data_IF_393634658082
#
_entry.id   IF_393634658082
#
_cell.length_a   1.000
_cell.length_b   1.000
_cell.length_c   1.000
_cell.angle_alpha   90.00
_cell.angle_beta   90.00
_cell.angle_gamma   90.00
#
_symmetry.space_group_name_H-M   'P 1'
#
loop_
_entity.id
_entity.type
_entity.pdbx_description
1 polymer ?
#
# COMPACT_ATOMS: atom_id res chain seq x y z
N UNK A 1 11.61 0.18 -1.00
CA UNK A 1 11.71 -0.07 -2.20
C UNK A 1 10.50 -0.19 -2.88
N UNK A 2 10.45 0.02 -4.30
CA UNK A 2 9.28 0.63 -5.27
C UNK A 2 9.01 -1.41 -5.82
N UNK A 3 7.89 -1.32 -5.86
CA UNK A 3 7.33 -2.64 -6.54
C UNK A 3 6.59 -2.85 -7.59
N UNK A 4 5.83 -3.39 -8.40
CA UNK A 4 4.82 -3.96 -9.28
C UNK A 4 4.36 -5.03 -9.58
N UNK A 5 3.10 -5.17 -9.72
CA UNK A 5 2.35 -6.70 -10.12
C UNK A 5 1.83 -6.13 -11.52
N UNK A 6 2.11 -7.03 -12.85
CA UNK A 6 1.30 -6.68 -13.94
C UNK A 6 1.08 -7.75 -14.20
N UNK A 7 -0.35 -8.30 -14.46
CA UNK A 7 -0.59 -9.75 -15.06
C UNK A 7 -0.67 -9.01 -16.48
N UNK A 8 -0.59 -10.47 -17.02
CA UNK A 8 -0.46 -10.97 -18.82
C UNK A 8 -1.06 -11.81 -18.92
N UNK A 9 -2.02 -11.50 -20.54
CA UNK A 9 -2.89 -12.29 -20.85
C UNK A 9 -4.01 -12.30 -20.54
N UNK A 10 -4.29 -11.25 -19.47
CA UNK A 10 -5.53 -10.89 -18.93
C UNK A 10 -6.73 -10.48 -19.67
N UNK A 11 -8.07 -10.80 -19.75
CA UNK A 11 -9.07 -10.24 -20.56
C UNK A 11 -9.69 -8.80 -19.73
N UNK A 12 -10.68 -8.35 -19.94
CA UNK A 12 -11.36 -6.63 -19.41
C UNK A 12 -10.48 -6.41 -18.62
N UNK A 13 -10.80 -5.55 -17.95
CA UNK A 13 -9.59 -4.51 -17.10
C UNK A 13 -8.42 -4.96 -15.97
N UNK A 14 -7.28 -4.85 -16.38
CA UNK A 14 -5.99 -5.32 -15.68
C UNK A 14 -5.29 -4.78 -15.45
N UNK A 15 -5.31 -3.92 -14.20
CA UNK A 15 -4.50 -2.72 -14.29
C UNK A 15 -3.17 -3.16 -13.92
N UNK A 16 -2.32 -2.52 -14.09
CA UNK A 16 -1.06 -2.65 -13.34
C UNK A 16 -1.19 -2.26 -11.51
N UNK A 17 -0.84 -2.93 -10.26
CA UNK A 17 -1.10 -2.67 -9.32
C UNK A 17 1.01 -2.08 -9.02
N UNK A 18 1.07 -0.46 -8.53
CA UNK A 18 2.45 -0.29 -8.41
C UNK A 18 2.53 0.42 -7.36
N UNK A 19 3.56 0.63 -6.84
CA UNK A 19 4.28 1.73 -5.99
C UNK A 19 5.70 1.81 -6.14
N UNK A 20 6.09 2.76 -7.04
CA UNK A 20 7.60 2.74 -7.71
C UNK A 20 8.23 3.41 -6.91
N UNK A 21 7.41 4.63 -5.63
CA UNK A 21 8.38 5.57 -5.09
C UNK A 21 9.31 5.10 -4.30
N UNK A 22 10.07 5.34 -3.75
CA UNK A 22 11.06 5.25 -2.62
C UNK A 22 10.55 5.73 -2.03
N UNK A 23 9.73 5.62 -0.89
CA UNK A 23 9.31 6.09 0.25
C UNK A 23 10.27 6.25 1.28
N UNK A 24 11.03 5.68 1.55
CA UNK A 24 12.29 6.04 2.40
C UNK A 24 12.59 7.58 2.39
N UNK A 25 12.32 8.18 1.60
CA UNK A 25 12.67 9.67 1.45
C UNK A 25 11.50 10.68 1.89
N UNK A 26 10.26 10.14 1.54
CA UNK A 26 9.34 11.01 2.44
C UNK A 26 8.54 10.20 3.24
N UNK A 27 9.08 9.15 4.34
CA UNK A 27 8.32 8.60 5.18
C UNK A 27 8.14 9.47 6.18
N UNK A 28 6.94 10.02 6.71
CA UNK A 28 6.55 10.47 7.84
C UNK A 28 7.68 10.18 9.39
N UNK A 29 8.16 10.77 9.94
CA UNK A 29 8.95 10.32 10.77
C UNK A 29 8.22 9.51 12.07
N UNK A 30 7.42 9.48 12.72
CA UNK A 30 6.49 8.96 13.59
C UNK A 30 6.54 7.26 12.87
N UNK A 31 6.65 7.10 12.05
CA UNK A 31 6.47 5.82 10.84
C UNK A 31 7.90 5.59 9.92
N UNK A 32 9.16 6.14 10.37
CA UNK A 32 10.52 5.55 10.11
C UNK A 32 10.96 4.30 10.50
N UNK A 33 11.24 3.14 10.00
CA UNK A 33 12.57 2.39 10.19
C UNK A 33 13.64 2.65 10.35
N UNK A 34 14.59 3.14 11.08
CA UNK A 34 16.03 3.28 10.84
C UNK A 34 16.89 2.24 10.64
N UNK A 35 17.88 2.42 9.70
CA UNK A 35 18.89 1.27 9.90
C UNK A 35 19.99 1.69 10.70
N UNK A 36 20.66 0.13 10.86
CA UNK A 36 21.16 0.02 12.24
C UNK A 36 22.50 1.32 12.35
N UNK A 37 23.21 1.29 13.02
CA UNK A 37 24.81 2.39 13.61
C UNK A 37 24.58 3.63 12.49
N UNK A 38 23.43 4.13 12.64
CA UNK A 38 23.23 5.19 12.10
C UNK A 38 23.32 6.21 10.90
N UNK A 39 22.95 4.90 10.16
CA UNK A 39 22.32 4.86 8.88
C UNK A 39 20.69 5.37 8.49
N UNK A 40 20.50 5.31 7.31
CA UNK A 40 18.79 6.59 7.35
C UNK A 40 17.80 5.62 7.24
N UNK A 41 16.93 6.30 6.92
CA UNK A 41 15.17 5.62 6.52
C UNK A 41 15.53 4.27 6.03
N UNK A 42 15.20 3.25 6.46
CA UNK A 42 15.27 1.63 5.95
C UNK A 42 13.95 1.51 5.45
N UNK A 43 12.88 1.77 5.70
CA UNK A 43 11.57 1.35 5.75
C UNK A 43 10.23 2.04 6.28
N UNK A 44 9.45 2.13 5.64
CA UNK A 44 8.31 3.07 6.38
C UNK A 44 7.63 2.16 7.28
N UNK A 45 6.78 2.29 8.30
CA UNK A 45 5.56 1.23 8.52
C UNK A 45 4.56 1.62 8.15
N UNK A 46 3.14 0.88 8.59
CA UNK A 46 1.60 1.54 8.02
C UNK A 46 1.21 2.46 9.32
N UNK A 47 0.32 3.03 9.41
CA UNK A 47 -0.42 3.60 10.74
C UNK A 47 -0.57 2.22 11.44
N UNK A 48 -1.14 1.36 11.21
CA UNK A 48 -1.31 -0.30 12.14
C UNK A 48 -0.34 -0.35 13.19
N UNK A 49 0.87 -0.45 12.02
CA UNK A 49 1.86 -1.28 12.57
C UNK A 49 2.55 -0.02 13.10
N UNK A 50 2.74 1.20 13.12
CA UNK A 50 3.15 1.93 14.10
C UNK A 50 2.61 2.00 15.45
N UNK A 51 1.10 2.31 15.90
CA UNK A 51 0.69 2.25 16.57
C UNK A 51 -0.24 1.84 17.28
N UNK A 52 -0.80 0.12 16.28
CA UNK A 52 -1.69 -0.82 16.99
C UNK A 52 -3.13 -0.30 17.33
N UNK A 53 -3.66 0.98 17.01
CA UNK A 53 -5.11 1.36 17.48
C UNK A 53 -6.57 0.22 16.26
N UNK A 54 -6.76 0.16 16.93
CA UNK A 54 -8.50 -0.50 15.85
C UNK A 54 -8.88 0.59 14.74
N UNK A 55 -8.52 1.59 14.80
CA UNK A 55 -9.11 2.62 13.80
C UNK A 55 -7.76 2.46 12.49
N UNK A 56 -7.00 2.19 12.96
CA UNK A 56 -5.49 2.36 12.35
C UNK A 56 -5.89 1.02 11.34
N UNK A 57 -6.06 0.08 12.45
CA UNK A 57 -5.68 -1.56 11.69
C UNK A 57 -7.04 -1.95 10.93
N UNK A 58 -8.03 -1.29 11.12
CA UNK A 58 -9.58 -2.18 10.75
C UNK A 58 -10.32 -2.57 11.49
N UNK A 59 -10.14 -2.96 12.75
CA UNK A 59 -10.15 -4.09 13.86
C UNK A 59 -11.27 -3.29 14.46
N UNK A 60 -12.50 -4.47 15.33
CA UNK A 60 -13.67 -4.58 15.71
C UNK A 60 -14.75 -3.04 15.32
N UNK A 61 -15.16 -2.30 15.51
CA UNK A 61 -16.28 -1.35 15.11
C UNK A 61 -15.55 -0.83 13.95
N UNK A 62 -14.20 -0.38 13.37
CA UNK A 62 -14.06 0.07 12.12
C UNK A 62 -13.73 -0.88 10.67
N UNK A 63 -14.09 -2.16 11.40
CA UNK A 63 -13.96 -3.51 10.63
C UNK A 63 -15.35 -3.44 9.19
N UNK A 64 -15.54 -2.09 9.00
CA UNK A 64 -16.74 -1.71 8.06
C UNK A 64 -16.47 -0.49 7.12
N UNK A 65 -16.83 -0.80 5.91
CA UNK A 65 -16.59 0.68 4.79
C UNK A 65 -17.02 2.13 5.69
N UNK A 66 -18.24 1.57 6.48
CA UNK A 66 -18.99 2.85 6.90
C UNK A 66 -18.29 3.20 8.21
N UNK A 67 -17.87 2.60 8.89
CA UNK A 67 -16.89 2.97 10.11
C UNK A 67 -15.44 3.27 9.73
N UNK A 68 -15.27 2.65 9.13
CA UNK A 68 -13.34 3.13 8.92
C UNK A 68 -13.16 4.37 8.10
N UNK A 69 -12.49 5.22 8.40
CA UNK A 69 -11.91 6.31 7.44
C UNK A 69 -10.62 6.45 7.14
N UNK A 70 -10.49 6.97 6.16
CA UNK A 70 -8.87 7.30 5.56
C UNK A 70 -8.13 7.83 6.83
N UNK A 71 -7.25 7.39 7.45
CA UNK A 71 -6.38 8.24 8.24
C UNK A 71 -4.94 8.85 7.44
N UNK A 72 -4.45 10.69 8.05
CA UNK A 72 -3.19 11.00 7.66
C UNK A 72 -2.29 10.08 7.16
N UNK A 73 -1.84 8.77 7.47
CA UNK A 73 -1.33 7.68 6.96
C UNK A 73 -1.44 6.94 5.92
N UNK A 74 -2.38 6.30 5.65
CA UNK A 74 -3.05 6.02 4.43
C UNK A 74 -3.31 7.12 3.39
N UNK A 75 -3.59 8.21 3.60
CA UNK A 75 -3.50 9.07 2.66
C UNK A 75 -2.69 9.79 2.05
N UNK A 76 -1.49 9.72 3.32
CA UNK A 76 0.62 9.55 2.78
C UNK A 76 0.43 8.21 1.75
N UNK A 77 0.23 7.25 1.93
CA UNK A 77 0.48 6.29 0.86
C UNK A 77 -0.27 6.03 -0.04
N UNK A 78 -1.46 6.41 -0.43
CA UNK A 78 -2.25 6.78 -1.03
C UNK A 78 -1.76 7.68 -2.31
N UNK A 79 -1.37 8.87 -1.99
CA UNK A 79 -0.92 9.75 -2.75
C UNK A 79 0.17 9.69 -3.11
N UNK A 80 1.47 9.19 -2.44
CA UNK A 80 2.68 7.93 -2.99
C UNK A 80 2.35 7.66 -4.07
N UNK A 81 1.54 6.27 -3.36
CA UNK A 81 1.38 5.19 -4.85
C UNK A 81 -0.14 4.64 -5.20
N UNK A 82 -0.66 5.73 -5.76
CA UNK A 82 -2.33 5.75 -6.16
C UNK A 82 -2.76 4.21 -6.52
N UNK A 83 -1.86 3.95 -6.82
CA UNK A 83 -2.21 2.01 -7.60
C UNK A 83 -2.27 1.40 -6.26
N UNK A 84 -1.72 1.56 -5.51
CA UNK A 84 -1.41 0.59 -4.57
C UNK A 84 -2.24 0.25 -3.40
N UNK A 85 -3.10 -0.41 -2.42
CA UNK A 85 -3.93 -0.65 -1.63
C UNK A 85 -3.36 -0.16 -0.63
N UNK A 86 -3.65 1.15 0.74
CA UNK A 86 -3.16 1.89 1.57
C UNK A 86 -4.01 1.33 3.06
N UNK A 87 -5.02 0.79 2.57
CA UNK A 87 -5.96 0.12 3.68
C UNK A 87 -6.88 -1.04 3.61
N UNK A 88 -7.76 -1.46 4.33
CA UNK A 88 -8.67 -2.23 4.01
C UNK A 88 -9.48 -2.37 3.00
N UNK A 89 -10.06 -0.78 3.02
CA UNK A 89 -11.13 -0.68 2.29
C UNK A 89 -10.47 0.46 1.11
N UNK A 90 -9.60 0.50 0.88
CA UNK A 90 -9.12 1.33 -0.26
C UNK A 90 -9.40 0.86 -1.77
N UNK A 91 -10.85 1.53 -2.15
CA UNK A 91 -11.52 1.53 -3.14
C UNK A 91 -10.86 2.10 -4.56
N UNK A 92 -10.36 1.66 -5.50
CA UNK A 92 -11.08 0.79 -6.72
C UNK A 92 -10.31 -0.86 -6.65
N UNK A 93 -10.43 -1.49 -6.46
CA UNK A 93 -10.36 -2.88 -6.41
C UNK A 93 -10.82 -3.48 -7.63
N UNK A 94 -10.30 -2.40 -9.08
CA UNK A 94 -10.38 -3.01 -10.48
C UNK A 94 -9.64 -4.13 -10.93
N UNK A 95 -8.93 -4.63 -9.88
CA UNK A 95 -8.09 -6.31 -9.38
C UNK A 95 -9.51 -7.22 -9.83
N UNK A 96 -10.38 -7.28 -9.22
CA UNK A 96 -11.49 -8.28 -9.89
C UNK A 96 -12.00 -7.80 -10.97
N UNK A 97 -12.21 -7.17 -11.79
CA UNK A 97 -12.06 -6.91 -12.88
C UNK A 97 -11.25 -7.88 -13.90
N UNK A 98 -10.05 -8.20 -13.71
CA UNK A 98 -9.31 -8.40 -14.46
C UNK A 98 -9.29 -10.49 -14.69
N UNK A 99 -10.02 -10.50 -15.45
CA UNK A 99 -10.17 -12.68 -15.49
C UNK A 99 -9.40 -12.69 -16.53
N UNK A 100 -9.28 -14.21 -16.48
CA UNK A 100 -8.24 -15.19 -17.08
C UNK A 100 -6.77 -14.37 -17.06
N UNK A 101 -6.20 -14.49 -16.11
CA UNK A 101 -4.82 -13.58 -16.26
C UNK A 101 -3.89 -14.77 -16.08
N UNK A 102 -2.89 -15.10 -17.29
CA UNK A 102 -2.63 -16.59 -16.81
C UNK A 102 -1.16 -16.84 -16.57
N UNK A 103 -0.22 -14.81 -15.96
CA UNK A 103 0.77 -14.58 -15.59
C UNK A 103 0.26 -13.56 -14.90
N UNK A 104 1.80 -13.76 -14.17
CA UNK A 104 1.47 -12.16 -13.24
C UNK A 104 3.02 -11.86 -12.76
N UNK A 105 3.61 -10.86 -13.40
CA UNK A 105 4.90 -10.05 -13.39
C UNK A 105 5.11 -9.48 -12.40
N UNK A 106 5.98 -9.91 -11.68
CA UNK A 106 6.65 -8.73 -10.10
C UNK A 106 7.80 -8.26 -10.10
N UNK A 107 7.75 -7.08 -10.13
CA UNK A 107 9.14 -6.28 -10.46
C UNK A 107 8.96 -5.74 -9.25
N UNK A 108 10.95 -5.77 -8.54
CA UNK A 108 10.86 -5.28 -7.47
C UNK A 108 11.83 -3.85 -7.86
N UNK A 109 12.48 -3.32 -7.01
CA UNK A 109 13.34 -1.97 -7.57
C UNK A 109 12.81 -1.45 -9.06
N UNK A 110 11.95 -1.20 -9.53
CA UNK A 110 11.63 -0.40 -10.16
C UNK A 110 12.62 1.53 -10.61
#
# INVERSE_FOLDING_TARGET
MGMSVTPHEGRSNCPVLACRKDLTQTCPGELQVRAAAGGGVAACKSGCLAFGTDELCCHNTYNSPATYRPSKYSDFFKSECPQAFTYAHDNPSLTHQCSASCELKVIFCH
#
